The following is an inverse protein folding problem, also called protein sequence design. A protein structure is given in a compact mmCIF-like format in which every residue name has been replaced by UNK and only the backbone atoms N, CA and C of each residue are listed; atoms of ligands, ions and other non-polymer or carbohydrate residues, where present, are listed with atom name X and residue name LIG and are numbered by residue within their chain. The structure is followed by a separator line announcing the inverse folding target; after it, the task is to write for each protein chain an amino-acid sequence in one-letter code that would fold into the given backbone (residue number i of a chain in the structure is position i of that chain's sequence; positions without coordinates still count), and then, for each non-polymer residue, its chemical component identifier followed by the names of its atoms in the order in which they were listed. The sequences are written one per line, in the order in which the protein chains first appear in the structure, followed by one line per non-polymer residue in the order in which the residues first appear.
data_IF_379626709781
#
_entry.id   IF_379626709781
#
_cell.length_a   1.000
_cell.length_b   1.000
_cell.length_c   1.000
_cell.angle_alpha   90.00
_cell.angle_beta   90.00
_cell.angle_gamma   90.00
#
_symmetry.space_group_name_H-M   'P 1'
#
loop_
_entity.id
_entity.type
_entity.pdbx_description
1 polymer ?
#
# COMPACT_ATOMS: atom_id res chain seq x y z
N UNK A 1 8.60 -21.41 -5.54
CA UNK A 1 7.92 -20.61 -4.57
C UNK A 1 7.83 -19.02 -5.05
N UNK A 2 6.50 -18.75 -5.03
CA UNK A 2 6.70 -17.30 -5.58
C UNK A 2 7.03 -16.48 -4.29
N UNK A 3 7.85 -15.72 -4.99
CA UNK A 3 8.24 -14.50 -4.24
C UNK A 3 7.48 -13.86 -3.53
N UNK A 4 6.96 -13.33 -2.74
CA UNK A 4 5.81 -12.29 -2.53
C UNK A 4 6.55 -11.28 -1.30
N UNK A 5 6.66 -10.30 -1.72
CA UNK A 5 7.48 -8.99 -1.13
C UNK A 5 6.55 -8.96 -0.01
N UNK A 6 6.71 -9.02 1.37
CA UNK A 6 6.01 -8.29 2.06
C UNK A 6 6.63 -7.01 2.84
N UNK A 7 5.60 -6.39 2.96
CA UNK A 7 6.69 -4.51 3.44
C UNK A 7 5.51 -4.19 4.69
N UNK A 8 6.25 -3.43 5.14
CA UNK A 8 5.20 -2.62 6.34
C UNK A 8 5.32 -1.47 5.54
N UNK A 9 3.90 -0.71 5.35
CA UNK A 9 3.92 0.72 4.54
C UNK A 9 3.13 1.93 5.50
N UNK A 10 3.99 3.12 5.90
CA UNK A 10 3.55 4.19 6.50
C UNK A 10 2.06 4.73 5.96
N UNK A 11 1.07 4.52 6.62
CA UNK A 11 0.02 5.45 6.21
C UNK A 11 -0.25 6.32 6.69
N UNK A 12 -0.18 7.39 6.47
CA UNK A 12 -0.74 8.96 7.20
C UNK A 12 -1.76 9.84 6.28
N UNK A 13 -2.84 10.01 7.21
CA UNK A 13 -4.14 10.99 7.02
C UNK A 13 -3.97 12.27 7.00
N UNK A 14 -3.96 12.96 5.21
CA UNK A 14 -3.98 14.24 5.29
C UNK A 14 -4.51 15.06 6.00
N UNK A 15 -6.17 14.78 6.23
CA UNK A 15 -6.99 15.28 6.94
C UNK A 15 -6.34 15.72 8.48
N UNK A 16 -6.35 14.55 9.26
CA UNK A 16 -6.55 14.71 10.43
C UNK A 16 -4.96 14.16 11.31
N UNK A 17 -4.00 14.19 10.16
CA UNK A 17 -2.59 14.05 10.83
C UNK A 17 -2.05 12.23 11.00
N UNK A 18 -3.52 11.44 11.59
CA UNK A 18 -2.95 9.91 12.18
C UNK A 18 -2.33 9.01 10.99
N UNK A 19 -1.49 8.48 11.75
CA UNK A 19 -0.64 7.92 10.99
C UNK A 19 -0.50 6.31 12.05
N UNK A 20 -0.17 5.37 10.87
CA UNK A 20 -0.25 3.96 11.13
C UNK A 20 0.79 3.17 10.34
N UNK A 21 0.75 1.66 10.57
CA UNK A 21 1.57 0.57 9.81
C UNK A 21 0.92 -0.25 8.85
N UNK A 22 0.48 0.05 7.69
CA UNK A 22 -0.04 -1.13 7.06
C UNK A 22 0.86 -2.44 6.67
N UNK A 23 0.71 -3.56 7.05
CA UNK A 23 1.25 -4.90 6.47
C UNK A 23 0.48 -5.07 5.19
N UNK A 24 1.54 -5.09 4.32
CA UNK A 24 0.96 -5.79 2.96
C UNK A 24 1.77 -6.87 2.23
N UNK A 25 1.24 -7.37 1.19
CA UNK A 25 2.08 -8.97 0.52
C UNK A 25 1.88 -8.62 -0.91
N UNK A 26 3.02 -8.41 -1.85
CA UNK A 26 2.50 -8.24 -3.08
C UNK A 26 3.38 -9.37 -3.44
N UNK A 27 2.82 -9.89 -5.14
CA UNK A 27 3.58 -10.89 -5.84
C UNK A 27 4.24 -10.35 -7.09
N UNK A 28 5.97 -10.13 -6.81
CA UNK A 28 6.45 -9.84 -7.69
C UNK A 28 6.72 -10.85 -9.02
N UNK A 29 5.98 -12.04 -9.08
CA UNK A 29 5.85 -12.53 -10.59
C UNK A 29 5.39 -11.87 -11.74
N UNK A 30 6.62 -11.55 -12.57
CA UNK A 30 6.96 -10.53 -13.53
C UNK A 30 6.17 -11.64 -14.74
N UNK A 31 6.09 -12.58 -14.65
CA UNK A 31 5.17 -13.45 -15.32
C UNK A 31 3.36 -13.31 -15.30
N UNK A 32 3.65 -12.77 -14.48
CA UNK A 32 1.71 -12.36 -14.19
C UNK A 32 1.43 -11.28 -14.26
N UNK A 33 0.18 -10.65 -15.12
CA UNK A 33 0.04 -9.31 -15.17
C UNK A 33 -0.90 -8.95 -13.93
N UNK A 34 -1.49 -9.88 -12.90
CA UNK A 34 -1.50 -9.50 -11.93
C UNK A 34 -0.39 -9.59 -10.86
N UNK A 35 -0.57 -8.34 -10.09
CA UNK A 35 0.76 -8.25 -8.57
C UNK A 35 -0.25 -8.94 -7.54
N UNK A 36 -1.58 -9.54 -7.57
CA UNK A 36 -2.00 -10.03 -6.20
C UNK A 36 -1.79 -9.00 -5.13
N UNK A 37 -1.89 -7.85 -4.76
CA UNK A 37 -2.05 -7.08 -3.67
C UNK A 37 -2.96 -7.15 -2.87
N UNK A 38 -2.22 -7.42 -1.20
CA UNK A 38 -3.26 -7.56 -0.08
C UNK A 38 -2.72 -6.80 1.09
N UNK A 39 -3.66 -6.87 1.61
CA UNK A 39 -3.04 -6.00 3.30
C UNK A 39 -3.37 -7.50 4.40
N UNK A 40 -2.31 -7.80 4.82
CA UNK A 40 -2.68 -8.72 5.93
C UNK A 40 -2.53 -8.20 6.83
N UNK A 41 -2.27 -7.09 7.20
CA UNK A 41 -2.46 -6.31 9.10
C UNK A 41 -2.47 -4.76 8.14
N UNK A 42 -4.27 -4.57 8.91
CA UNK A 42 -4.61 -3.14 8.66
C UNK A 42 -4.14 -2.30 10.16
N UNK A 43 -3.73 -0.83 10.30
CA UNK A 43 -3.66 -0.22 11.53
C UNK A 43 -4.65 0.10 12.20
N UNK A 44 -4.84 0.20 13.38
CA UNK A 44 -6.17 0.70 14.17
C UNK A 44 -6.45 2.11 13.57
N UNK A 45 -7.88 2.69 13.44
CA UNK A 45 -7.10 4.12 12.88
C UNK A 45 -7.93 4.19 11.36
N UNK A 46 -7.72 2.99 10.48
CA UNK A 46 -7.99 2.97 9.19
C UNK A 46 -9.04 1.94 8.83
N UNK A 47 -9.52 1.62 7.75
CA UNK A 47 -10.57 0.50 7.24
C UNK A 47 -10.54 0.68 5.98
N UNK A 48 -10.15 -0.83 5.24
CA UNK A 48 -10.60 -0.68 3.87
C UNK A 48 -11.57 -0.31 3.19
N UNK A 49 -11.66 0.65 2.47
CA UNK A 49 -12.70 0.95 1.55
C UNK A 49 -13.06 0.17 0.47
N UNK A 50 -11.99 0.08 -0.34
CA UNK A 50 -12.40 -0.83 -1.19
C UNK A 50 -11.03 -1.48 -1.31
N UNK A 51 -10.84 -3.40 -1.68
CA UNK A 51 -10.06 -3.84 -1.11
C UNK A 51 -9.67 -4.40 -3.15
N UNK A 52 -8.53 -4.13 -3.37
CA UNK A 52 -8.45 -4.86 -5.06
C UNK A 52 -6.86 -5.82 -4.93
N UNK A 53 -7.06 -6.24 -5.42
CA UNK A 53 -6.20 -6.80 -6.08
C UNK A 53 -4.67 -5.92 -6.55
N UNK A 54 -4.62 -4.54 -6.54
CA UNK A 54 -3.71 -3.04 -7.45
C UNK A 54 -3.65 -2.39 -6.22
N UNK A 55 -2.49 -2.23 -5.76
CA UNK A 55 -2.08 -0.87 -4.78
C UNK A 55 -2.93 0.46 -5.33
N UNK A 56 -2.67 0.73 -6.85
CA UNK A 56 -3.43 1.46 -7.39
C UNK A 56 -4.69 2.06 -6.76
N UNK A 57 -5.67 0.51 -7.01
CA UNK A 57 -7.24 0.95 -6.45
C UNK A 57 -7.67 0.30 -5.62
N UNK A 58 -6.45 0.41 -4.33
CA UNK A 58 -6.92 0.07 -3.09
C UNK A 58 -7.34 1.19 -2.67
N UNK A 59 -8.35 1.62 -1.73
CA UNK A 59 -8.62 2.61 -1.24
C UNK A 59 -9.24 2.39 0.51
N UNK A 60 -8.32 3.34 1.21
CA UNK A 60 -8.59 3.27 2.38
C UNK A 60 -9.50 4.54 2.81
N UNK A 61 -10.32 4.04 4.10
CA UNK A 61 -11.12 5.62 4.81
C UNK A 61 -10.00 5.08 6.53
N UNK A 62 -10.04 6.32 6.79
CA UNK A 62 -9.54 6.46 7.70
C UNK A 62 -10.81 6.58 8.86
N UNK A 63 -10.72 6.07 10.02
CA UNK A 63 -11.95 5.48 10.84
C UNK A 63 -12.01 7.11 11.90
N UNK A 64 -10.79 7.83 11.72
CA UNK A 64 -11.35 8.74 12.60
C UNK A 64 -12.02 10.20 12.04
N UNK A 65 -11.77 10.31 10.77
CA UNK A 65 -11.60 11.62 10.02
C UNK A 65 -12.86 11.11 9.24
N UNK A 66 -12.98 9.83 8.68
CA UNK A 66 -13.75 9.68 7.61
C UNK A 66 -12.93 9.86 6.00
N UNK A 67 -11.88 10.20 5.97
CA UNK A 67 -11.33 11.00 5.27
C UNK A 67 -11.08 9.50 4.31
N UNK A 68 -11.17 9.55 2.72
CA UNK A 68 -10.79 8.40 1.78
C UNK A 68 -9.71 8.94 0.66
N UNK A 69 -8.64 7.67 0.90
CA UNK A 69 -7.38 8.21 0.36
C UNK A 69 -6.86 6.78 -0.15
N UNK A 70 -6.24 6.71 -1.06
CA UNK A 70 -5.48 5.84 -2.10
C UNK A 70 -4.16 4.85 -1.06
N UNK A 71 -4.14 3.71 -0.70
CA UNK A 71 -2.74 2.82 -0.65
C UNK A 71 -1.96 3.32 -1.17
N UNK A 72 -1.49 4.20 -2.57
CA UNK A 72 -0.59 4.49 -3.35
C UNK A 72 -0.29 5.97 -2.78
N UNK A 73 -0.35 6.76 -1.80
CA UNK A 73 0.23 8.17 -1.37
C UNK A 73 1.59 7.80 -1.14
N UNK A 74 2.29 8.16 -2.20
CA UNK A 74 3.98 8.21 -2.60
C UNK A 74 4.59 7.69 -1.46
N UNK A 75 5.21 6.06 -1.57
CA UNK A 75 6.03 5.60 -1.30
C UNK A 75 7.50 6.67 -1.32
N UNK A 76 7.86 7.11 -0.39
CA UNK A 76 9.06 7.89 -0.11
C UNK A 76 9.81 6.22 0.02
N UNK A 77 10.23 5.72 -1.07
CA UNK A 77 11.47 4.88 -1.05
C UNK A 77 12.80 5.44 -0.28
N UNK A 78 13.31 4.95 0.37
CA UNK A 78 14.23 5.42 1.24
C UNK A 78 15.25 5.99 0.35
N UNK A 79 15.84 7.25 -0.07
CA UNK A 79 16.67 7.61 -1.17
C UNK A 79 17.77 6.57 -1.61
N UNK A 80 18.06 6.07 -2.31
CA UNK A 80 18.77 4.94 -2.48
C UNK A 80 18.47 3.63 -3.61
N UNK A 81 17.04 3.58 -3.77
CA UNK A 81 16.40 2.66 -5.06
C UNK A 81 16.04 3.43 -6.23
N UNK A 82 17.46 3.51 -7.32
CA UNK A 82 17.77 3.90 -8.32
C UNK A 82 16.59 3.01 -9.33
N UNK A 83 15.86 4.27 -9.60
CA UNK A 83 14.94 3.84 -10.95
C UNK A 83 16.08 3.26 -12.70
N UNK A 84 15.90 2.22 -12.59
CA UNK A 84 16.27 1.62 -13.52
C UNK A 84 15.59 2.22 -14.89
N UNK A 85 15.04 3.72 -15.31
CA UNK A 85 14.64 3.46 -16.42
C UNK A 85 15.57 2.83 -17.41
N UNK A 86 14.16 2.09 -17.97
CA UNK A 86 14.75 0.89 -19.57
C UNK A 86 15.02 2.20 -20.26
N UNK A 87 16.62 2.08 -21.06
CA UNK A 87 17.00 2.55 -22.18
C UNK A 87 15.95 2.99 -23.01
#
# INVERSE_FOLDING_TARGET
MAARDRYSRKLECSKCGHQGFAEASESDDKSRRDVDFRIDEMPRGFRAERVSGDPTDFMIRCAQCGNIFRFLQKTAYAPGGEPRVKA
#
